data_IF_785662576821
#
_entry.id   IF_785662576821
#
_cell.length_a   1.000
_cell.length_b   1.000
_cell.length_c   1.000
_cell.angle_alpha   90.00
_cell.angle_beta   90.00
_cell.angle_gamma   90.00
#
_symmetry.space_group_name_H-M   'P 1'
#
loop_
_entity.id
_entity.type
_entity.pdbx_description
1 polymer ?
#
# COMPACT_ATOMS: atom_id res chain seq x y z
N UNK A 1 -4.05 8.46 3.39
CA UNK A 1 -2.65 8.35 3.18
C UNK A 1 -2.18 7.20 2.15
N UNK A 2 -1.81 7.76 1.25
CA UNK A 2 -0.50 7.02 0.23
C UNK A 2 -0.17 5.64 0.41
N UNK A 3 -0.52 4.48 0.02
CA UNK A 3 0.48 3.29 0.11
C UNK A 3 1.28 2.83 -1.37
N UNK A 4 1.95 2.47 -1.21
CA UNK A 4 3.41 2.52 -2.29
C UNK A 4 4.01 1.23 -2.09
N UNK A 5 3.92 -0.16 -3.35
CA UNK A 5 4.57 -1.40 -3.27
C UNK A 5 5.66 -1.31 -4.09
N UNK A 6 6.58 -1.50 -3.97
CA UNK A 6 7.73 -1.46 -5.12
C UNK A 6 8.20 -3.01 -5.08
N UNK A 7 9.07 -3.42 -6.26
CA UNK A 7 9.94 -4.53 -6.21
C UNK A 7 8.25 -5.76 -7.00
N UNK A 8 9.00 -6.57 -8.25
CA UNK A 8 8.50 -7.28 -9.03
C UNK A 8 7.37 -8.38 -8.46
N UNK A 9 8.24 -8.93 -7.51
CA UNK A 9 7.82 -10.11 -6.41
C UNK A 9 5.96 -10.07 -5.63
N UNK A 10 5.96 -8.39 -5.79
CA UNK A 10 4.76 -8.08 -4.99
C UNK A 10 3.78 -7.52 -5.97
N UNK A 11 3.80 -7.85 -7.70
CA UNK A 11 3.01 -7.74 -8.24
C UNK A 11 1.62 -8.66 -8.41
N UNK A 12 1.79 -10.21 -8.02
CA UNK A 12 1.24 -10.47 -7.73
C UNK A 12 -0.20 -10.35 -6.81
N UNK A 13 0.40 -10.22 -5.83
CA UNK A 13 -0.69 -9.55 -4.39
C UNK A 13 -1.54 -8.41 -4.93
N UNK A 14 -1.01 -7.22 -5.79
CA UNK A 14 -1.55 -6.44 -6.29
C UNK A 14 -2.75 -6.89 -7.30
N UNK A 15 -2.51 -7.47 -8.19
CA UNK A 15 -3.27 -7.44 -9.05
C UNK A 15 -4.82 -8.31 -8.76
N UNK A 16 -5.25 -9.06 -7.44
CA UNK A 16 -6.45 -9.45 -6.38
C UNK A 16 -6.64 -8.30 -6.03
N UNK A 17 -6.43 -6.94 -5.58
CA UNK A 17 -6.45 -5.77 -4.69
C UNK A 17 -7.76 -4.76 -5.67
N UNK A 18 -8.87 -4.80 -5.20
CA UNK A 18 -9.75 -3.96 -6.22
C UNK A 18 -9.99 -2.77 -5.36
N UNK A 19 -10.99 -1.72 -5.79
CA UNK A 19 -11.56 -0.96 -5.27
C UNK A 19 -12.63 -1.72 -3.98
N UNK A 20 -13.01 -1.02 -2.72
CA UNK A 20 -13.86 -1.89 -1.94
C UNK A 20 -13.17 -3.06 -0.88
N UNK A 21 -11.74 -3.75 -1.44
CA UNK A 21 -11.12 -4.76 -0.63
C UNK A 21 -10.45 -4.26 0.60
N UNK A 22 -11.05 -4.66 2.05
CA UNK A 22 -10.36 -4.64 2.69
C UNK A 22 -8.88 -5.54 3.39
N UNK A 23 -8.08 -4.44 3.12
CA UNK A 23 -6.50 -5.17 3.32
C UNK A 23 -5.71 -4.70 4.65
N UNK A 24 -5.41 -5.78 5.69
CA UNK A 24 -3.91 -5.19 6.23
C UNK A 24 -2.75 -4.78 5.74
N UNK A 25 -2.20 -4.30 5.75
CA UNK A 25 -0.81 -3.65 5.00
C UNK A 25 0.17 -3.12 6.16
N UNK A 26 1.51 -3.75 6.02
CA UNK A 26 2.48 -3.94 6.44
C UNK A 26 4.08 -3.14 6.13
N UNK A 27 4.51 -2.17 6.53
CA UNK A 27 5.74 -1.46 6.13
C UNK A 27 6.48 -0.48 6.73
N UNK A 28 6.63 0.59 6.39
CA UNK A 28 7.43 1.59 6.65
C UNK A 28 6.63 2.95 6.16
N UNK A 29 6.49 3.58 7.17
CA UNK A 29 6.51 5.36 6.83
C UNK A 29 7.75 5.87 6.25
N UNK A 30 7.38 6.91 5.19
CA UNK A 30 8.57 7.88 5.17
C UNK A 30 7.75 9.21 4.20
N UNK A 31 8.60 10.31 4.26
CA UNK A 31 7.95 11.25 4.07
C UNK A 31 8.17 11.89 2.62
N UNK A 32 7.68 12.35 1.67
CA UNK A 32 8.56 12.77 0.35
C UNK A 32 7.85 13.78 -0.11
N UNK A 33 8.60 14.61 -0.45
CA UNK A 33 7.98 16.20 -1.06
C UNK A 33 7.30 15.63 -2.13
N UNK A 34 6.27 16.41 -2.38
CA UNK A 34 5.22 16.61 -3.73
C UNK A 34 5.78 17.78 -4.48
N UNK A 35 5.21 17.57 -5.73
CA UNK A 35 5.68 18.66 -6.98
C UNK A 35 5.20 19.95 -6.46
N UNK A 36 4.20 19.71 -5.21
CA UNK A 36 4.07 21.24 -4.69
C UNK A 36 4.30 21.64 -3.96
N UNK A 37 5.49 20.90 -3.46
CA UNK A 37 6.51 21.29 -1.86
C UNK A 37 6.22 21.03 -0.97
N UNK A 38 4.84 20.62 -0.74
CA UNK A 38 4.28 19.58 0.64
C UNK A 38 4.56 18.69 0.60
N UNK A 39 5.36 18.44 1.92
CA UNK A 39 5.35 16.52 2.71
C UNK A 39 4.35 16.02 2.27
N UNK A 40 4.50 14.71 2.14
CA UNK A 40 3.08 13.56 2.12
C UNK A 40 3.89 12.73 3.06
N UNK A 41 3.31 12.01 3.63
CA UNK A 41 3.39 11.03 4.30
C UNK A 41 3.01 9.66 3.79
N UNK A 42 4.09 8.61 3.26
CA UNK A 42 3.59 7.57 2.47
C UNK A 42 3.70 6.05 3.11
N UNK A 43 3.16 5.43 2.99
CA UNK A 43 3.55 3.78 3.35
C UNK A 43 3.65 2.81 2.45
N UNK A 44 5.19 2.74 2.46
CA UNK A 44 6.08 1.59 1.34
C UNK A 44 5.37 0.39 1.74
N UNK A 45 4.57 0.03 1.71
CA UNK A 45 4.31 -1.58 1.82
C UNK A 45 5.19 -2.94 1.86
N UNK A 46 5.36 -3.35 2.95
CA UNK A 46 6.43 -4.69 2.49
C UNK A 46 5.73 -6.16 2.39
N UNK A 47 4.67 -6.22 3.03
CA UNK A 47 3.63 -7.14 3.11
C UNK A 47 2.19 -6.35 3.34
N UNK A 48 1.26 -7.51 2.78
CA UNK A 48 -0.38 -6.87 2.55
C UNK A 48 -1.13 -8.48 2.49
N UNK A 49 -2.12 -8.15 3.71
CA UNK A 49 -2.80 -9.31 3.81
C UNK A 49 -4.53 -9.01 3.46
N UNK A 50 -4.70 -9.49 2.84
CA UNK A 50 -6.50 -9.94 2.20
C UNK A 50 -7.05 -10.05 3.29
N UNK A 51 -8.26 -9.19 4.11
CA UNK A 51 -8.98 -9.60 5.24
C UNK A 51 -10.19 -10.40 4.67
N UNK A 52 -10.42 -11.33 4.54
CA UNK A 52 -11.16 -12.06 4.04
C UNK A 52 -12.55 -11.80 4.75
N UNK A 53 -13.37 -11.36 4.92
CA UNK A 53 -14.25 -10.78 6.07
C UNK A 53 -15.58 -12.09 5.60
N UNK A 54 -14.87 -13.03 5.76
CA UNK A 54 -15.76 -14.61 6.00
C UNK A 54 -17.55 -14.48 6.52
N UNK A 55 -18.23 -14.38 5.72
CA UNK A 55 -19.86 -14.56 6.07
C UNK A 55 -19.75 -16.06 6.48
#
# INVERSE_FOLDING_TARGET
MPVIISGHAHSAITQSITVGTVLTVHGFISCHQAKNGLNKVVLHAEQIDLIDSGD
#
